data_IF_959272842029
#
_entry.id   IF_959272842029
#
_cell.length_a   1.000
_cell.length_b   1.000
_cell.length_c   1.000
_cell.angle_alpha   90.00
_cell.angle_beta   90.00
_cell.angle_gamma   90.00
#
_symmetry.space_group_name_H-M   'P 1'
#
loop_
_entity.id
_entity.type
_entity.pdbx_description
1 polymer ?
#
# COMPACT_ATOMS: atom_id res chain seq x y z
N UNK A 1 -2.35 -7.83 26.57
CA UNK A 1 -3.64 -8.15 25.46
C UNK A 1 -3.36 -7.89 24.34
N UNK A 2 -3.01 -6.56 24.19
CA UNK A 2 -2.54 -5.71 22.72
C UNK A 2 -1.87 -6.17 21.85
N UNK A 3 -0.53 -6.57 22.70
CA UNK A 3 0.99 -7.32 21.89
C UNK A 3 0.58 -8.76 21.05
N UNK A 4 -0.41 -9.22 21.91
CA UNK A 4 -0.89 -10.86 21.32
C UNK A 4 -1.82 -10.43 20.15
N UNK A 5 -2.31 -9.70 19.72
CA UNK A 5 -3.71 -9.11 19.36
C UNK A 5 -2.96 -8.49 18.03
N UNK A 6 -1.62 -7.94 18.32
CA UNK A 6 -0.72 -7.39 17.34
C UNK A 6 0.30 -8.13 16.56
N UNK A 7 0.26 -9.49 17.55
CA UNK A 7 1.05 -10.82 17.04
C UNK A 7 -0.06 -11.91 16.46
N UNK A 8 -0.89 -11.36 15.93
CA UNK A 8 -2.46 -12.30 15.12
C UNK A 8 -3.30 -12.85 15.65
N UNK A 9 -3.50 -12.54 17.27
CA UNK A 9 -4.41 -13.59 18.15
C UNK A 9 -5.70 -12.31 18.27
N UNK A 10 -7.28 -12.97 17.93
CA UNK A 10 -7.96 -12.94 17.92
C UNK A 10 -8.61 -12.84 19.63
N UNK A 11 -9.31 -11.47 20.29
CA UNK A 11 -9.57 -11.82 21.43
C UNK A 11 -10.98 -11.41 21.22
N UNK A 12 -12.06 -12.12 22.52
CA UNK A 12 -13.13 -11.42 22.46
C UNK A 12 -13.36 -10.37 23.82
N UNK A 13 -13.17 -8.90 24.11
CA UNK A 13 -13.19 -8.59 25.49
C UNK A 13 -14.80 -8.57 26.14
N UNK A 14 -14.81 -9.54 27.17
CA UNK A 14 -15.97 -9.42 27.92
C UNK A 14 -16.40 -8.45 29.22
N UNK A 15 -17.64 -8.32 29.39
CA UNK A 15 -18.17 -7.22 30.43
C UNK A 15 -18.88 -8.50 31.44
N UNK A 16 -18.48 -8.89 32.56
CA UNK A 16 -19.57 -9.96 33.63
C UNK A 16 -20.10 -11.02 32.57
N UNK A 17 -18.83 -11.95 31.71
CA UNK A 17 -19.46 -12.81 30.83
C UNK A 17 -20.11 -12.62 29.44
N UNK A 18 -20.31 -11.42 29.16
CA UNK A 18 -20.82 -10.92 28.12
C UNK A 18 -19.83 -10.85 26.66
N UNK A 19 -19.46 -10.98 25.55
CA UNK A 19 -18.80 -10.48 24.78
C UNK A 19 -19.48 -9.21 24.82
N UNK A 20 -18.37 -7.75 24.74
CA UNK A 20 -18.69 -6.79 24.41
C UNK A 20 -17.80 -6.10 22.89
N UNK A 21 -16.90 -6.36 22.83
CA UNK A 21 -15.90 -6.27 21.52
C UNK A 21 -14.77 -7.63 21.25
N UNK A 22 -14.83 -7.53 19.91
CA UNK A 22 -13.95 -8.26 19.43
C UNK A 22 -12.39 -7.90 18.88
N UNK A 23 -11.25 -7.85 19.67
CA UNK A 23 -9.93 -6.87 18.78
C UNK A 23 -9.44 -8.11 18.29
N UNK A 24 -9.72 -7.90 16.78
CA UNK A 24 -9.04 -8.17 15.45
C UNK A 24 -7.12 -7.66 15.56
N UNK A 25 -6.13 -8.87 14.40
CA UNK A 25 -5.13 -7.94 14.34
C UNK A 25 -5.42 -7.00 13.41
N UNK A 26 -4.84 -5.88 13.02
CA UNK A 26 -4.47 -5.06 11.86
C UNK A 26 -4.28 -5.56 10.90
N UNK A 27 -5.41 -4.89 9.94
CA UNK A 27 -5.15 -5.35 8.40
C UNK A 27 -3.84 -5.20 7.90
N UNK A 28 -2.97 -6.10 7.38
CA UNK A 28 -1.51 -6.01 7.01
C UNK A 28 -1.58 -4.74 6.01
N UNK A 29 -0.90 -3.78 6.16
CA UNK A 29 -0.71 -2.93 5.23
C UNK A 29 -0.29 -3.60 3.83
N UNK A 30 -1.03 -2.83 2.58
CA UNK A 30 -0.38 -2.93 1.39
C UNK A 30 0.90 -3.28 1.20
N UNK A 31 2.07 -2.29 2.00
CA UNK A 31 3.21 -2.51 1.97
C UNK A 31 3.72 -4.10 2.60
N UNK A 32 3.08 -4.04 3.79
CA UNK A 32 3.94 -5.86 4.73
C UNK A 32 2.85 -6.84 4.11
N UNK A 33 2.01 -6.62 3.18
CA UNK A 33 1.60 -7.95 2.42
C UNK A 33 2.46 -8.14 1.29
N UNK A 34 2.69 -7.19 0.57
CA UNK A 34 4.32 -7.52 -0.67
C UNK A 34 5.16 -7.77 0.42
N UNK A 35 5.52 -7.18 1.18
CA UNK A 35 7.16 -7.91 1.84
C UNK A 35 6.85 -9.33 2.20
N UNK A 36 5.74 -9.81 3.01
CA UNK A 36 5.68 -10.88 3.31
C UNK A 36 5.52 -12.05 1.77
N UNK A 37 4.66 -11.45 0.60
CA UNK A 37 4.97 -12.22 -0.41
C UNK A 37 5.81 -12.34 -1.36
N UNK A 38 6.59 -11.59 -1.35
CA UNK A 38 8.35 -11.37 -1.58
C UNK A 38 8.09 -10.66 -3.12
N UNK A 39 6.91 -9.43 -3.24
CA UNK A 39 6.75 -8.74 -4.08
C UNK A 39 6.84 -7.71 -4.48
N UNK A 40 7.85 -7.52 -2.83
CA UNK A 40 8.86 -6.11 -3.37
C UNK A 40 9.93 -6.23 -3.85
N UNK A 41 10.26 -4.71 -4.72
CA UNK A 41 11.31 -4.62 -5.35
C UNK A 41 12.60 -3.80 -4.72
N UNK A 42 13.41 -4.25 -4.70
CA UNK A 42 14.56 -2.96 -3.49
C UNK A 42 14.53 -1.69 -4.19
N UNK A 43 14.61 -0.70 -3.50
CA UNK A 43 15.13 0.67 -4.70
C UNK A 43 16.62 0.42 -4.90
N UNK A 44 16.80 0.98 -6.25
CA UNK A 44 18.25 0.86 -6.78
C UNK A 44 19.43 1.43 -5.79
N UNK A 45 20.63 1.05 -5.63
CA UNK A 45 21.34 1.99 -4.43
C UNK A 45 22.18 2.70 -4.97
N UNK A 46 21.77 3.35 -6.10
CA UNK A 46 22.16 4.40 -6.94
C UNK A 46 21.52 5.31 -7.83
N UNK A 47 21.74 6.21 -8.96
CA UNK A 47 20.77 6.77 -9.37
C UNK A 47 20.47 5.85 -10.54
N UNK A 48 19.32 5.99 -10.97
CA UNK A 48 18.72 5.30 -11.83
C UNK A 48 18.94 6.32 -13.19
N UNK A 49 19.43 5.77 -13.98
CA UNK A 49 19.58 6.66 -15.60
C UNK A 49 18.44 6.04 -16.57
N UNK A 50 17.91 7.42 -16.38
CA UNK A 50 16.14 7.53 -17.14
C UNK A 50 16.59 8.03 -19.05
N UNK A 51 17.88 8.07 -19.13
CA UNK A 51 18.41 7.82 -20.80
C UNK A 51 18.05 6.56 -21.48
N UNK A 52 18.59 5.70 -20.47
CA UNK A 52 18.40 4.13 -21.37
C UNK A 52 17.21 3.79 -21.30
N UNK A 53 15.82 4.50 -21.11
CA UNK A 53 14.68 3.79 -21.24
C UNK A 53 14.24 4.75 -23.25
N UNK A 54 13.83 3.28 -23.76
CA UNK A 54 13.25 4.14 -25.34
C UNK A 54 12.34 4.97 -25.42
N UNK A 55 12.48 5.83 -25.84
CA UNK A 55 11.57 6.80 -25.54
C UNK A 55 10.29 6.50 -27.14
N UNK A 56 9.21 6.83 -26.29
CA UNK A 56 7.77 6.68 -27.00
C UNK A 56 7.45 8.02 -27.17
N UNK A 57 6.80 8.35 -28.28
CA UNK A 57 6.01 9.41 -29.05
C UNK A 57 4.77 9.20 -28.75
N UNK A 58 4.07 10.57 -28.04
CA UNK A 58 2.54 10.43 -27.63
C UNK A 58 2.08 11.29 -29.10
N UNK A 59 0.65 11.14 -29.13
CA UNK A 59 0.28 11.83 -30.37
C UNK A 59 -0.72 13.02 -29.31
N UNK A 60 -0.81 12.61 -27.85
CA UNK A 60 -1.93 13.78 -27.30
C UNK A 60 -0.66 15.14 -26.93
N UNK A 61 -0.93 16.30 -27.19
CA UNK A 61 0.22 17.28 -26.45
C UNK A 61 0.04 17.38 -25.26
N UNK A 62 0.95 18.06 -24.81
CA UNK A 62 0.87 18.40 -23.85
C UNK A 62 -0.48 19.23 -22.53
N UNK A 63 -0.63 19.71 -23.66
CA UNK A 63 -1.76 20.76 -23.03
C UNK A 63 -2.69 19.75 -22.36
N UNK A 64 -3.52 19.13 -23.56
CA UNK A 64 -4.03 17.72 -23.75
C UNK A 64 -4.19 17.07 -22.19
N UNK A 65 -2.81 16.63 -22.19
CA UNK A 65 -2.48 15.85 -21.14
C UNK A 65 -2.44 16.66 -19.77
N UNK A 66 -2.01 17.99 -19.71
CA UNK A 66 -2.32 18.14 -18.24
C UNK A 66 -4.04 19.05 -18.14
N UNK A 67 -4.83 18.88 -18.93
CA UNK A 67 -6.32 19.15 -18.75
C UNK A 67 -6.54 17.69 -18.34
N UNK A 68 -5.93 17.09 -19.07
CA UNK A 68 -6.76 15.74 -18.38
C UNK A 68 -6.76 15.15 -16.65
N UNK A 69 -5.12 15.69 -16.19
CA UNK A 69 -4.77 15.51 -15.03
C UNK A 69 -5.61 16.12 -14.25
N UNK A 70 -5.91 17.70 -14.47
CA UNK A 70 -6.66 18.58 -13.59
C UNK A 70 -8.01 18.37 -13.71
N UNK A 71 -8.84 17.42 -14.77
CA UNK A 71 -9.73 17.35 -14.86
C UNK A 71 -10.78 18.56 -15.31
N UNK A 72 -10.14 19.33 -16.30
CA UNK A 72 -10.43 20.23 -16.93
C UNK A 72 -11.32 19.90 -18.15
N UNK A 73 -12.06 18.80 -17.86
CA UNK A 73 -13.24 17.98 -18.93
C UNK A 73 -14.13 18.17 -18.35
#
# INVERSE_FOLDING_TARGET
MLERVKNGETIDVTNNGEVTATLIPPAVSPFERLLRSGSLRRAASGPVDFRILPRVKSDADSAAILSDLRGDR
#
